data_IF_546639805329
#
_entry.id   IF_546639805329
#
_cell.length_a   1.000
_cell.length_b   1.000
_cell.length_c   1.000
_cell.angle_alpha   90.00
_cell.angle_beta   90.00
_cell.angle_gamma   90.00
#
_symmetry.space_group_name_H-M   'P 1'
#
loop_
_entity.id
_entity.type
_entity.pdbx_description
1 polymer ?
#
# COMPACT_ATOMS: atom_id res chain seq x y z
N UNK A 1 -6.56 -11.72 25.27
CA UNK A 1 -7.06 -10.79 24.99
C UNK A 1 -6.16 -9.48 25.02
N UNK A 2 -4.58 -9.54 25.11
CA UNK A 2 -3.75 -8.46 25.30
C UNK A 2 -3.19 -7.99 24.11
N UNK A 3 -3.26 -9.17 22.51
CA UNK A 3 -2.84 -8.97 21.21
C UNK A 3 -3.51 -8.29 20.21
N UNK A 4 -4.39 -7.88 20.62
CA UNK A 4 -5.21 -6.67 19.42
C UNK A 4 -4.90 -4.83 20.12
N UNK A 5 -4.23 -5.18 21.24
CA UNK A 5 -3.51 -3.55 21.29
C UNK A 5 -2.35 -3.02 21.00
N UNK A 6 -1.05 -3.95 20.59
CA UNK A 6 -0.22 -3.52 20.13
C UNK A 6 -0.30 -3.30 18.73
N UNK A 7 -1.10 -4.40 17.74
CA UNK A 7 -1.97 -4.04 16.62
C UNK A 7 -2.44 -2.71 16.50
N UNK A 8 -3.86 -2.41 17.29
CA UNK A 8 -4.36 -1.03 17.03
C UNK A 8 -3.51 -0.03 17.53
N UNK A 9 -1.86 -0.11 18.16
CA UNK A 9 -1.18 0.78 18.69
C UNK A 9 -0.65 1.18 17.05
N UNK A 10 -0.05 -0.03 16.82
CA UNK A 10 0.40 0.45 15.41
C UNK A 10 0.11 0.65 14.31
N UNK A 11 -1.01 0.25 13.89
CA UNK A 11 -2.45 0.92 12.92
C UNK A 11 -2.38 2.11 13.16
N UNK A 12 -2.53 2.48 14.52
CA UNK A 12 -2.84 3.59 14.91
C UNK A 12 -1.80 5.34 14.49
N UNK A 13 -0.57 4.14 15.29
CA UNK A 13 0.93 4.69 14.54
C UNK A 13 0.78 5.66 13.27
N UNK A 14 0.95 4.27 12.17
CA UNK A 14 1.28 4.36 11.11
C UNK A 14 -0.17 5.34 10.67
N UNK A 15 -1.16 5.32 11.04
CA UNK A 15 -2.56 6.34 9.83
C UNK A 15 -2.10 7.53 10.69
N UNK A 16 -1.81 8.33 12.13
CA UNK A 16 -1.45 9.17 12.31
C UNK A 16 -0.24 9.70 11.18
N UNK A 17 1.09 9.19 11.29
CA UNK A 17 2.28 9.54 10.68
C UNK A 17 1.91 10.27 9.12
N UNK A 18 0.89 8.59 8.79
CA UNK A 18 0.84 9.52 7.29
C UNK A 18 -0.17 10.64 7.39
N UNK A 19 -1.17 10.93 8.23
CA UNK A 19 -2.33 11.98 8.15
C UNK A 19 -1.56 13.25 8.56
N UNK A 20 -0.74 13.20 9.48
CA UNK A 20 0.42 14.44 10.09
C UNK A 20 1.32 14.57 8.42
N UNK A 21 1.86 13.81 7.46
CA UNK A 21 2.88 14.20 6.68
C UNK A 21 2.09 14.70 5.80
N UNK A 22 0.71 14.03 5.41
CA UNK A 22 -0.32 14.63 4.15
C UNK A 22 -0.54 16.01 4.82
N UNK A 23 -0.73 16.23 5.58
CA UNK A 23 -1.40 17.44 6.34
C UNK A 23 -0.38 18.50 6.35
N UNK A 24 1.12 18.34 6.27
CA UNK A 24 1.56 19.41 5.84
C UNK A 24 2.32 19.51 4.77
N UNK A 25 1.99 18.39 3.61
CA UNK A 25 1.73 18.42 2.36
C UNK A 25 0.69 19.32 1.39
N UNK A 26 -0.53 19.52 2.08
CA UNK A 26 -1.65 19.84 1.60
C UNK A 26 -1.68 21.11 2.63
N UNK A 27 -1.58 21.55 3.77
CA UNK A 27 -1.15 23.16 4.23
C UNK A 27 0.29 23.86 3.31
N UNK A 28 0.97 23.32 3.04
CA UNK A 28 2.02 24.17 2.29
C UNK A 28 1.53 24.39 0.73
N UNK A 29 0.63 23.39 0.22
CA UNK A 29 0.53 23.62 -1.20
C UNK A 29 -1.01 24.40 -1.00
N UNK A 30 -1.57 24.52 0.16
CA UNK A 30 -2.89 25.17 -0.02
C UNK A 30 -2.32 26.60 0.23
N UNK A 31 -1.38 26.93 0.69
CA UNK A 31 -0.28 28.23 1.62
C UNK A 31 0.06 28.72 0.32
N UNK A 32 0.59 27.76 -0.36
CA UNK A 32 1.30 27.67 -1.88
C UNK A 32 0.29 28.98 -3.14
N UNK A 33 -0.78 28.08 -2.99
CA UNK A 33 -2.00 28.60 -3.92
C UNK A 33 -2.70 29.42 -3.44
N UNK A 34 -2.47 30.31 -2.52
CA UNK A 34 -3.15 31.17 -1.97
C UNK A 34 -2.12 32.44 -2.09
N UNK A 35 -0.91 32.35 -1.83
CA UNK A 35 0.69 33.48 -2.61
C UNK A 35 0.24 33.84 -3.89
N UNK A 36 0.08 32.80 -4.67
CA UNK A 36 0.17 32.64 -5.77
C UNK A 36 -1.34 33.85 -6.32
N UNK A 37 -2.20 33.54 -6.09
CA UNK A 37 -3.52 34.07 -6.50
C UNK A 37 -3.36 35.45 -6.01
N UNK A 38 -3.11 35.55 -4.78
CA UNK A 38 -2.74 37.31 -4.35
C UNK A 38 -1.64 37.82 -5.05
N UNK A 39 -1.05 37.05 -5.48
CA UNK A 39 0.32 37.87 -6.47
C UNK A 39 -0.44 38.25 -7.64
N UNK A 40 -0.85 37.50 -8.39
CA UNK A 40 -1.67 37.50 -9.80
C UNK A 40 -2.38 38.64 -9.70
N UNK A 41 -3.08 38.75 -8.57
CA UNK A 41 -4.02 39.50 -8.53
C UNK A 41 -3.43 41.15 -8.65
N UNK A 42 -2.29 41.28 -7.58
CA UNK A 42 -1.82 42.53 -7.08
C UNK A 42 -1.39 42.83 -8.83
N UNK A 43 -0.25 42.14 -9.00
CA UNK A 43 0.20 42.81 -10.67
C UNK A 43 -1.18 42.57 -11.40
N UNK A 44 -2.02 42.56 -11.89
CA UNK A 44 -2.92 42.25 -12.41
C UNK A 44 -3.81 43.42 -12.39
N UNK A 45 -4.28 43.73 -11.10
CA UNK A 45 -4.38 45.45 -10.79
C UNK A 45 -3.37 46.19 -10.87
N UNK A 46 -2.33 46.41 -10.58
CA UNK A 46 -1.25 47.42 -10.87
C UNK A 46 -0.85 47.68 -12.15
N UNK A 47 -0.86 47.04 -13.18
CA UNK A 47 -1.11 46.91 -14.48
C UNK A 47 -2.59 47.32 -15.12
N UNK A 48 -3.86 47.24 -14.26
CA UNK A 48 -4.68 47.69 -15.18
C UNK A 48 -4.74 49.49 -14.70
N UNK A 49 -4.47 49.43 -13.23
CA UNK A 49 -4.40 50.83 -12.56
C UNK A 49 -3.17 52.10 -13.45
N UNK A 50 -2.24 51.14 -13.79
CA UNK A 50 -1.06 52.15 -14.35
C UNK A 50 -1.85 52.40 -15.76
N UNK A 51 -2.23 51.25 -16.28
CA UNK A 51 -2.50 51.50 -17.79
C UNK A 51 -3.93 53.01 -18.10
N UNK A 52 -4.62 52.87 -16.89
CA UNK A 52 -5.62 53.83 -16.90
C UNK A 52 -4.99 55.30 -16.81
N UNK A 53 -4.12 55.11 -15.41
CA UNK A 53 -3.70 56.34 -14.86
C UNK A 53 -2.87 57.31 -16.18
N UNK A 54 -1.65 56.55 -16.92
CA UNK A 54 -1.27 56.61 -18.02
C UNK A 54 -1.91 57.24 -19.24
N UNK A 55 -3.17 56.49 -19.53
CA UNK A 55 -4.00 57.17 -20.38
C UNK A 55 -4.88 58.30 -20.03
N UNK A 56 -5.40 58.65 -18.99
CA UNK A 56 -5.96 59.42 -17.93
C UNK A 56 -4.37 61.02 -18.22
N UNK A 57 -3.11 60.56 -17.97
CA UNK A 57 -2.06 61.76 -18.01
C UNK A 57 -2.23 62.43 -19.11
N UNK A 58 -1.63 61.56 -20.36
CA UNK A 58 -1.34 61.45 -21.19
C UNK A 58 -2.60 62.92 -22.25
N UNK A 59 -3.72 62.08 -21.74
CA UNK A 59 -5.13 62.80 -21.89
C UNK A 59 -4.93 64.33 -21.75
N UNK A 60 -4.40 64.61 -20.59
CA UNK A 60 -4.65 65.77 -19.48
C UNK A 60 -3.78 66.30 -20.22
N UNK A 61 -2.63 66.05 -20.24
CA UNK A 61 -1.10 67.22 -20.31
C UNK A 61 -1.61 68.06 -21.78
N UNK A 62 -1.70 67.44 -22.62
CA UNK A 62 -2.21 68.12 -23.97
C UNK A 62 -3.30 69.20 -23.56
N UNK A 63 -4.35 69.23 -22.95
CA UNK A 63 -5.35 70.55 -22.45
C UNK A 63 -4.61 70.98 -21.20
N UNK A 64 -3.61 71.27 -20.49
CA UNK A 64 -3.24 71.84 -19.30
C UNK A 64 -2.63 73.17 -20.00
N UNK A 65 -2.56 74.00 -19.70
CA UNK A 65 -2.03 75.50 -19.95
C UNK A 65 -1.77 76.26 -18.89
N UNK A 66 -2.36 76.13 -17.93
CA UNK A 66 -2.16 77.50 -16.81
C UNK A 66 -2.29 76.66 -15.34
N UNK A 67 -0.57 76.16 -14.87
CA UNK A 67 -0.66 75.49 -13.89
C UNK A 67 -1.03 76.07 -12.16
N UNK A 68 -2.23 74.79 -12.08
CA UNK A 68 -2.98 75.48 -10.62
C UNK A 68 -4.43 75.44 -11.30
N UNK A 69 -4.82 76.22 -12.51
CA UNK A 69 -6.02 76.31 -12.58
C UNK A 69 -6.38 74.83 -13.80
N UNK A 70 -7.57 74.48 -13.28
CA UNK A 70 -8.46 73.43 -14.35
C UNK A 70 -8.70 74.11 -15.69
N UNK A 71 -8.98 74.02 -16.50
CA UNK A 71 -9.81 74.37 -17.74
C UNK A 71 -11.15 73.90 -17.96
N UNK A 72 -12.13 74.79 -18.20
CA UNK A 72 -13.46 74.51 -18.95
C UNK A 72 -13.49 72.65 -19.26
N UNK A 73 -12.56 72.78 -20.82
CA UNK A 73 -12.27 72.15 -20.97
C UNK A 73 -12.09 70.04 -20.98
N UNK A 74 -11.65 70.39 -19.21
CA UNK A 74 -11.22 68.85 -18.61
C UNK A 74 -12.21 68.53 -18.13
N UNK A 75 -13.63 69.50 -17.73
CA UNK A 75 -14.96 68.67 -17.56
C UNK A 75 -15.79 68.61 -18.24
N UNK A 76 -15.31 68.45 -19.71
CA UNK A 76 -15.81 67.63 -20.85
C UNK A 76 -15.29 66.32 -21.07
N UNK A 77 -13.86 65.88 -20.61
CA UNK A 77 -13.24 64.83 -20.52
C UNK A 77 -13.00 64.00 -19.18
N UNK A 78 -14.06 64.23 -18.11
CA UNK A 78 -13.91 63.67 -17.10
C UNK A 78 -15.39 64.19 -16.37
N UNK A 79 -16.09 63.59 -16.89
CA UNK A 79 -17.95 63.37 -16.11
C UNK A 79 -17.86 63.32 -15.10
N UNK A 80 -18.21 64.51 -13.80
CA UNK A 80 -18.25 63.90 -12.52
C UNK A 80 -17.06 64.93 -11.99
N UNK A 81 -16.33 65.86 -12.26
CA UNK A 81 -15.36 66.68 -12.13
C UNK A 81 -15.76 67.66 -10.92
N UNK A 82 -15.16 67.72 -9.73
CA UNK A 82 -15.30 68.74 -8.95
C UNK A 82 -14.49 69.61 -8.71
N UNK A 83 -14.32 70.77 -8.23
CA UNK A 83 -13.37 71.61 -8.10
C UNK A 83 -13.36 72.26 -6.54
N UNK A 84 -12.51 71.83 -5.80
CA UNK A 84 -12.41 72.07 -4.56
C UNK A 84 -13.01 73.65 -4.18
N UNK A 85 -13.43 73.79 -3.63
CA UNK A 85 -13.99 75.48 -3.36
C UNK A 85 -15.66 75.72 -4.12
N UNK A 86 -15.58 75.25 -4.99
CA UNK A 86 -17.15 75.20 -5.64
C UNK A 86 -18.06 74.22 -5.09
N UNK A 87 -19.57 74.67 -4.95
CA UNK A 87 -20.56 73.87 -4.35
C UNK A 87 -20.92 72.64 -5.53
N UNK A 88 -20.10 71.26 -5.17
CA UNK A 88 -20.52 70.14 -6.03
C UNK A 88 -22.00 69.69 -5.36
N UNK A 89 -23.06 70.14 -6.16
CA UNK A 89 -24.31 69.55 -6.47
C UNK A 89 -24.01 68.25 -6.83
N UNK A 90 -24.71 66.50 -6.16
CA UNK A 90 -24.96 65.58 -6.63
C UNK A 90 -24.49 65.28 -8.61
N UNK A 91 -24.46 63.94 -9.15
CA UNK A 91 -24.04 64.19 -10.23
C UNK A 91 -25.15 63.67 -11.05
N UNK A 92 -25.10 64.31 -12.04
CA UNK A 92 -25.90 64.44 -13.48
C UNK A 92 -25.43 63.03 -13.66
N UNK A 93 -26.68 61.96 -13.95
CA UNK A 93 -26.43 60.59 -14.99
C UNK A 93 -26.79 61.48 -15.78
N UNK A 94 -25.91 61.77 -16.82
CA UNK A 94 -26.11 61.72 -18.42
C UNK A 94 -25.13 61.52 -19.67
N UNK A 95 -24.51 60.91 -20.26
CA UNK A 95 -24.32 61.16 -21.12
C UNK A 95 -23.04 59.87 -21.98
N UNK A 96 -23.77 59.20 -22.76
CA UNK A 96 -23.43 58.80 -24.08
C UNK A 96 -22.00 58.87 -24.99
N UNK A 97 -20.72 59.13 -24.20
CA UNK A 97 -20.11 59.18 -25.93
C UNK A 97 -18.30 58.29 -25.32
N UNK A 98 -17.81 57.83 -25.87
CA UNK A 98 -16.82 56.95 -25.84
C UNK A 98 -15.50 57.79 -25.80
N UNK A 99 -14.95 57.61 -24.89
CA UNK A 99 -13.18 57.51 -24.50
C UNK A 99 -12.83 56.55 -23.68
N UNK A 100 -13.56 57.19 -22.23
CA UNK A 100 -13.22 57.01 -20.84
C UNK A 100 -13.37 55.99 -19.76
N UNK A 101 -14.47 54.87 -20.31
CA UNK A 101 -15.27 54.33 -19.79
C UNK A 101 -15.30 53.76 -18.71
N UNK A 102 -13.56 53.42 -18.75
CA UNK A 102 -13.12 52.72 -17.15
C UNK A 102 -13.60 53.24 -16.09
N UNK A 103 -13.06 54.77 -16.43
CA UNK A 103 -13.25 55.71 -15.40
C UNK A 103 -14.88 56.00 -14.98
N UNK A 104 -15.90 55.73 -15.58
CA UNK A 104 -17.05 55.81 -15.40
C UNK A 104 -18.01 54.29 -15.02
N UNK A 105 -17.25 53.10 -14.95
CA UNK A 105 -17.74 52.19 -14.42
C UNK A 105 -17.54 51.98 -13.06
N UNK A 106 -17.13 53.12 -12.21
CA UNK A 106 -17.36 53.00 -10.90
C UNK A 106 -16.40 52.22 -9.89
N UNK A 107 -15.02 52.33 -10.51
CA UNK A 107 -14.15 51.59 -9.95
C UNK A 107 -13.38 52.62 -9.68
N UNK A 108 -12.62 53.58 -10.22
CA UNK A 108 -11.47 54.32 -9.78
C UNK A 108 -12.33 55.69 -9.61
N UNK A 109 -11.15 56.55 -8.35
CA UNK A 109 -11.46 57.63 -8.01
C UNK A 109 -9.76 58.54 -8.56
N UNK A 110 -10.47 59.80 -8.85
CA UNK A 110 -8.95 60.91 -9.66
C UNK A 110 -9.22 61.65 -8.54
N UNK A 111 -8.04 62.35 -8.38
CA UNK A 111 -7.25 63.56 -7.25
C UNK A 111 -6.34 64.10 -8.59
N UNK A 112 -6.52 65.84 -8.64
CA UNK A 112 -5.78 66.43 -9.12
C UNK A 112 -5.04 67.04 -7.99
N UNK A 113 -3.86 67.68 -7.87
CA UNK A 113 -3.31 68.42 -7.16
C UNK A 113 -2.12 69.38 -7.91
N UNK A 114 -2.22 70.21 -7.00
CA UNK A 114 -1.43 72.09 -7.33
C UNK A 114 -0.04 70.89 -7.26
N UNK A 115 1.23 72.18 -7.60
CA UNK A 115 2.89 72.20 -7.24
C UNK A 115 2.93 72.24 -6.19
N UNK A 116 2.62 72.43 -4.87
CA UNK A 116 1.93 72.62 -3.59
C UNK A 116 1.64 71.31 -2.78
N UNK A 117 1.01 70.24 -3.68
CA UNK A 117 0.46 69.42 -2.70
C UNK A 117 -0.72 69.80 -2.04
N UNK A 118 -1.54 70.90 -2.89
CA UNK A 118 -3.04 71.13 -2.48
C UNK A 118 -4.16 70.35 -3.61
N UNK A 119 -5.21 69.81 -3.05
CA UNK A 119 -6.27 69.21 -3.77
C UNK A 119 -6.90 70.17 -4.82
N UNK A 120 -7.01 70.35 -5.72
CA UNK A 120 -7.83 71.38 -6.57
C UNK A 120 -8.94 70.72 -6.84
N UNK A 121 -8.64 69.44 -7.35
CA UNK A 121 -9.92 68.79 -8.04
C UNK A 121 -10.56 67.28 -8.12
N UNK A 122 -11.47 66.54 -7.84
CA UNK A 122 -11.19 64.96 -7.26
C UNK A 122 -12.58 64.91 -8.62
N UNK A 123 -12.41 63.45 -9.35
CA UNK A 123 -13.72 62.83 -10.00
C UNK A 123 -13.84 61.17 -9.77
N UNK A 124 -14.80 60.52 -10.62
CA UNK A 124 -14.82 59.42 -10.46
C UNK A 124 -15.75 59.30 -8.98
N UNK A 125 -15.83 58.07 -8.53
CA UNK A 125 -16.48 57.45 -7.19
C UNK A 125 -15.58 57.94 -6.44
N UNK A 126 -15.14 59.21 -5.90
CA UNK A 126 -15.13 59.38 -4.42
C UNK A 126 -14.64 59.38 -3.43
N UNK A 127 -14.37 58.19 -2.62
CA UNK A 127 -15.19 57.82 -1.33
C UNK A 127 -14.41 59.18 -0.35
N UNK A 128 -15.82 59.14 1.15
CA UNK A 128 -15.64 60.15 1.66
C UNK A 128 -14.63 59.39 2.50
N UNK A 129 -14.18 60.59 3.29
CA UNK A 129 -13.14 60.07 4.86
C UNK A 129 -11.57 59.92 4.28
N UNK A 130 -11.27 59.89 2.90
CA UNK A 130 -9.44 59.80 2.63
C UNK A 130 -8.94 60.90 2.86
N UNK A 131 -7.46 60.85 3.04
CA UNK A 131 -6.63 61.64 3.20
C UNK A 131 -6.29 62.87 2.22
N UNK A 132 -6.71 64.06 2.82
CA UNK A 132 -6.45 65.19 1.64
C UNK A 132 -4.42 65.54 1.40
N UNK A 133 -3.69 64.57 2.48
CA UNK A 133 -2.51 64.56 2.79
C UNK A 133 -1.25 64.57 1.23
N UNK A 134 -1.13 65.52 0.57
CA UNK A 134 -0.57 64.56 -1.29
C UNK A 134 0.98 64.05 -0.50
N UNK A 135 1.47 62.62 -0.57
CA UNK A 135 2.83 62.45 -0.86
C UNK A 135 3.06 61.86 -2.18
N UNK A 136 4.33 62.34 -2.39
CA UNK A 136 5.33 61.64 -3.64
C UNK A 136 5.51 60.36 -3.91
N UNK A 137 5.38 59.93 -3.01
CA UNK A 137 5.55 58.37 -3.85
C UNK A 137 4.28 57.86 -4.92
N UNK A 138 5.39 57.34 -5.74
CA UNK A 138 4.87 56.68 -7.14
C UNK A 138 3.54 55.75 -6.91
N UNK A 139 3.87 54.47 -5.57
CA UNK A 139 2.57 54.02 -5.48
C UNK A 139 2.43 53.82 -4.02
N UNK A 140 1.34 53.99 -3.26
CA UNK A 140 0.74 53.82 -1.88
C UNK A 140 -1.08 53.52 -2.10
N UNK A 141 -0.90 53.16 -0.86
CA UNK A 141 -2.01 52.49 -0.30
C UNK A 141 -2.36 53.33 1.00
N UNK A 142 -3.62 53.83 0.79
CA UNK A 142 -4.59 54.60 1.91
C UNK A 142 -5.77 53.65 2.20
N UNK A 143 -6.09 54.42 3.66
CA UNK A 143 -7.38 53.73 4.16
C UNK A 143 -8.58 54.81 4.46
N UNK A 144 -9.80 54.66 3.89
CA UNK A 144 -10.90 55.44 4.65
C UNK A 144 -10.85 55.62 5.87
N UNK A 145 -11.78 56.62 6.61
CA UNK A 145 -12.09 56.34 8.30
C UNK A 145 -12.79 55.09 8.19
N UNK A 146 -13.26 54.51 7.11
CA UNK A 146 -14.04 53.39 7.61
C UNK A 146 -13.28 51.76 7.70
N UNK A 147 -12.13 52.25 7.34
CA UNK A 147 -10.85 51.32 7.17
C UNK A 147 -10.68 50.06 6.59
N UNK A 148 -11.90 50.55 5.09
CA UNK A 148 -11.39 50.23 3.49
C UNK A 148 -9.87 50.47 2.97
N UNK A 149 -9.18 49.37 1.96
CA UNK A 149 -8.08 50.31 1.75
C UNK A 149 -8.16 50.71 0.39
N UNK A 150 -7.62 51.19 -0.21
CA UNK A 150 -7.69 51.53 -1.96
C UNK A 150 -5.88 51.80 -1.98
N UNK A 151 -5.54 51.44 -3.33
CA UNK A 151 -4.64 51.10 -3.77
C UNK A 151 -4.38 52.61 -5.16
N UNK A 152 -3.46 53.40 -4.91
CA UNK A 152 -3.38 54.50 -6.06
C UNK A 152 -1.83 54.71 -6.26
N UNK A 153 -2.01 55.11 -7.41
CA UNK A 153 -0.62 55.59 -8.34
C UNK A 153 -0.58 57.59 -8.53
N UNK A 154 0.55 57.78 -8.49
CA UNK A 154 0.70 59.50 -8.25
C UNK A 154 1.37 59.52 -9.76
N UNK A 155 1.04 60.29 -10.67
CA UNK A 155 2.04 60.89 -11.71
C UNK A 155 1.94 62.15 -11.87
N UNK A 156 3.54 63.11 -12.18
CA UNK A 156 3.34 64.57 -12.37
C UNK A 156 2.70 65.06 -13.20
N UNK A 157 2.34 65.98 -13.41
CA UNK A 157 1.75 66.42 -15.22
C UNK A 157 2.12 68.20 -15.53
N UNK A 158 2.70 68.24 -17.06
CA UNK A 158 3.35 68.97 -17.33
C UNK A 158 2.10 69.80 -18.11
N UNK A 159 2.37 71.16 -18.57
CA UNK A 159 2.22 71.76 -19.80
C UNK A 159 2.77 71.73 -20.65
N UNK A 160 1.76 72.08 -22.03
CA UNK A 160 2.67 72.15 -23.18
C UNK A 160 3.63 72.68 -23.29
N UNK A 161 4.01 73.69 -22.42
CA UNK A 161 5.36 74.32 -22.43
C UNK A 161 6.16 73.06 -21.38
N UNK A 162 5.94 72.18 -20.74
CA UNK A 162 6.86 71.41 -20.49
C UNK A 162 7.30 72.29 -18.90
N UNK A 163 6.45 72.59 -18.34
CA UNK A 163 6.41 73.18 -17.12
C UNK A 163 5.42 72.29 -16.18
N UNK A 164 5.75 72.22 -14.59
CA UNK A 164 5.18 71.61 -14.18
C UNK A 164 3.95 72.21 -13.70
N UNK A 165 2.73 71.40 -13.89
CA UNK A 165 1.28 71.83 -13.65
C UNK A 165 0.49 71.27 -12.36
N UNK A 166 1.24 69.90 -11.82
CA UNK A 166 1.05 69.18 -10.75
C UNK A 166 0.89 67.86 -10.73
N UNK A 167 -0.17 67.25 -9.97
CA UNK A 167 -0.32 65.49 -9.92
C UNK A 167 -1.43 65.46 -9.99
N UNK A 168 -1.41 64.17 -10.79
CA UNK A 168 -2.44 63.13 -10.88
C UNK A 168 -2.54 61.80 -9.90
N UNK A 169 -3.17 61.82 -9.40
CA UNK A 169 -3.54 60.59 -8.53
C UNK A 169 -4.69 59.95 -9.11
N UNK A 170 -4.57 58.47 -9.43
CA UNK A 170 -5.63 57.60 -9.63
C UNK A 170 -5.46 56.41 -8.79
N UNK A 171 -6.73 56.02 -7.97
CA UNK A 171 -6.78 54.97 -6.88
C UNK A 171 -8.07 54.35 -7.20
N UNK A 172 -8.07 53.28 -6.77
CA UNK A 172 -9.36 52.16 -6.66
C UNK A 172 -9.31 51.14 -5.69
N UNK A 173 -10.59 50.61 -5.16
CA UNK A 173 -10.90 50.01 -3.80
C UNK A 173 -10.24 48.53 -3.81
N UNK A 174 -9.61 48.52 -2.51
CA UNK A 174 -8.90 46.47 -2.17
C UNK A 174 -9.99 45.90 -2.15
N UNK A 175 -11.45 46.47 -1.51
CA UNK A 175 -12.01 45.81 -0.98
C UNK A 175 -12.90 44.30 -2.01
N UNK A 176 -12.98 44.83 -3.49
CA UNK A 176 -13.07 43.56 -3.61
C UNK A 176 -12.24 42.27 -3.93
N UNK A 177 -11.02 42.73 -3.63
CA UNK A 177 -10.05 41.93 -3.35
C UNK A 177 -10.25 40.92 -1.78
N UNK A 178 -10.25 42.07 -0.99
CA UNK A 178 -10.08 41.44 0.26
C UNK A 178 -11.30 40.55 0.67
N UNK A 179 -12.79 40.53 -0.46
CA UNK A 179 -13.44 40.06 -0.14
C UNK A 179 -13.50 38.25 -1.05
N UNK A 180 -13.22 38.37 -1.97
CA UNK A 180 -12.76 37.52 -2.91
C UNK A 180 -11.68 36.90 -1.98
N UNK A 181 -10.87 37.16 -1.26
CA UNK A 181 -9.56 36.49 -0.96
C UNK A 181 -10.39 36.06 1.00
N UNK A 182 -11.89 36.77 1.27
CA UNK A 182 -12.38 35.97 2.83
C UNK A 182 -12.90 34.82 2.23
N UNK A 183 -13.09 35.17 1.12
CA UNK A 183 -13.96 33.37 0.33
C UNK A 183 -12.71 32.27 0.44
N UNK A 184 -12.28 32.87 -0.52
CA UNK A 184 -10.71 31.45 -0.61
C UNK A 184 -10.04 31.69 0.96
N UNK A 185 -9.92 31.90 1.65
CA UNK A 185 -10.17 31.62 3.02
C UNK A 185 -10.80 30.82 4.03
N UNK A 186 -12.08 31.05 3.90
CA UNK A 186 -12.95 29.93 3.98
C UNK A 186 -13.20 28.86 3.24
N UNK A 187 -13.28 28.47 2.33
CA UNK A 187 -12.40 27.20 1.52
C UNK A 187 -11.41 26.45 1.99
N UNK A 188 -10.53 27.31 2.54
CA UNK A 188 -9.09 27.05 2.67
C UNK A 188 -9.53 26.29 4.48
N UNK A 189 -10.29 26.67 5.10
CA UNK A 189 -10.48 26.84 6.12
C UNK A 189 -10.99 25.36 6.69
N UNK A 190 -12.18 25.07 5.73
CA UNK A 190 -13.39 23.73 5.56
C UNK A 190 -12.76 22.92 4.94
N UNK A 191 -11.77 23.21 3.79
CA UNK A 191 -11.63 22.13 3.11
C UNK A 191 -10.20 21.72 3.49
N UNK A 192 -9.12 22.35 4.11
CA UNK A 192 -8.31 21.13 4.60
C UNK A 192 -8.52 20.22 6.11
N UNK A 193 -9.62 20.67 6.55
CA UNK A 193 -9.76 19.74 7.69
C UNK A 193 -10.88 18.39 7.08
N UNK A 194 -11.74 18.70 6.22
CA UNK A 194 -12.23 17.63 5.20
C UNK A 194 -11.59 16.83 4.81
N UNK A 195 -10.45 17.18 4.18
CA UNK A 195 -9.59 17.00 3.35
C UNK A 195 -8.87 15.95 4.49
N UNK A 196 -8.01 16.23 5.35
CA UNK A 196 -7.88 15.30 6.65
C UNK A 196 -8.34 14.10 7.38
N UNK A 197 -10.18 14.68 6.69
CA UNK A 197 -10.85 13.27 7.51
C UNK A 197 -10.68 12.43 6.67
N UNK A 198 -10.86 12.66 5.35
CA UNK A 198 -10.72 11.67 4.02
C UNK A 198 -9.47 11.18 3.99
N UNK A 199 -8.44 12.03 4.34
CA UNK A 199 -7.12 11.42 4.25
C UNK A 199 -6.86 10.44 5.45
N UNK A 200 -6.97 10.80 6.34
CA UNK A 200 -7.24 10.04 8.14
C UNK A 200 -7.70 8.86 7.58
N UNK A 201 -9.14 8.69 7.40
CA UNK A 201 -9.97 7.31 7.13
C UNK A 201 -9.60 6.59 6.57
N UNK A 202 -9.25 7.14 4.93
CA UNK A 202 -8.11 6.06 4.37
C UNK A 202 -6.92 4.90 4.72
N UNK A 203 -6.74 6.46 5.38
CA UNK A 203 -5.21 5.68 5.60
C UNK A 203 -5.50 5.12 7.22
N UNK A 204 -6.52 4.90 7.50
CA UNK A 204 -6.39 4.19 8.73
C UNK A 204 -7.64 2.99 8.23
N UNK A 205 -8.12 2.60 7.20
CA UNK A 205 -8.35 1.22 6.24
C UNK A 205 -7.12 0.72 5.90
N UNK A 206 -5.93 1.34 4.72
CA UNK A 206 -5.38 1.00 4.15
C UNK A 206 -4.47 0.20 4.97
N UNK A 207 -4.39 0.61 5.95
CA UNK A 207 -3.05 0.22 6.96
C UNK A 207 -3.78 -0.78 7.92
N UNK A 208 -5.12 -1.09 7.95
CA UNK A 208 -6.16 -2.47 8.19
C UNK A 208 -5.33 -3.57 7.10
N UNK A 209 -5.31 -3.25 5.71
CA UNK A 209 -5.53 -4.11 4.95
C UNK A 209 -4.03 -5.05 5.01
N UNK A 210 -3.21 -4.12 4.75
CA UNK A 210 -1.41 -3.99 5.00
C UNK A 210 -1.01 -5.26 6.07
N UNK A 211 -1.84 -4.81 7.28
CA UNK A 211 -1.08 -5.59 8.69
C UNK A 211 -1.93 -6.86 8.75
N UNK A 212 -3.05 -6.81 8.14
CA UNK A 212 -3.95 -8.46 8.02
C UNK A 212 -2.49 -9.64 7.48
N UNK A 213 -2.28 -9.74 6.63
CA UNK A 213 -1.12 -10.81 6.53
C UNK A 213 -0.19 -11.06 7.35
N UNK A 214 0.39 -9.95 7.98
CA UNK A 214 1.58 -9.95 8.87
C UNK A 214 0.59 -10.24 9.96
N UNK A 215 -0.44 -10.06 10.80
CA UNK A 215 -1.06 -10.89 11.39
C UNK A 215 -1.22 -12.31 11.58
N UNK A 216 -1.80 -12.67 10.62
CA UNK A 216 -2.06 -13.92 10.40
C UNK A 216 -1.00 -14.69 10.24
N UNK A 217 0.37 -14.40 9.40
CA UNK A 217 1.67 -14.97 9.38
C UNK A 217 2.42 -15.14 11.20
N UNK A 218 1.95 -13.83 12.42
CA UNK A 218 2.66 -14.15 13.45
C UNK A 218 1.68 -14.82 14.00
N UNK A 219 0.31 -14.71 14.52
CA UNK A 219 -0.46 -16.35 14.97
C UNK A 219 -0.03 -17.29 14.69
N UNK A 220 0.30 -17.51 13.33
CA UNK A 220 0.91 -18.94 12.75
C UNK A 220 2.00 -19.29 13.54
N UNK A 221 3.12 -18.46 13.88
CA UNK A 221 4.40 -18.22 14.27
C UNK A 221 4.12 -18.72 15.93
N UNK A 222 2.92 -17.91 16.40
CA UNK A 222 2.77 -18.25 17.80
C UNK A 222 2.42 -19.62 18.23
N UNK A 223 1.53 -19.93 17.59
CA UNK A 223 0.81 -21.26 17.79
C UNK A 223 1.59 -22.62 17.45
N UNK A 224 2.22 -22.36 16.25
CA UNK A 224 3.56 -23.44 15.71
C UNK A 224 4.51 -23.81 17.09
N UNK A 225 5.04 -22.45 17.27
CA UNK A 225 5.71 -22.40 18.97
C UNK A 225 5.08 -22.88 20.03
N UNK A 226 3.77 -22.91 20.23
CA UNK A 226 3.53 -23.02 21.29
C UNK A 226 3.33 -24.58 21.40
N UNK A 227 2.73 -24.93 19.79
CA UNK A 227 2.53 -26.72 19.92
C UNK A 227 4.06 -27.14 20.12
N UNK A 228 5.06 -26.74 19.24
CA UNK A 228 6.35 -27.40 19.08
C UNK A 228 6.65 -27.80 20.75
N UNK A 229 6.57 -26.41 21.13
CA UNK A 229 6.47 -26.55 22.84
C UNK A 229 5.69 -27.54 23.70
N UNK A 230 5.02 -28.03 23.57
CA UNK A 230 3.99 -28.79 24.01
C UNK A 230 4.54 -30.49 23.50
N UNK A 231 4.05 -30.55 22.07
CA UNK A 231 4.80 -31.74 21.64
C UNK A 231 6.10 -32.39 22.22
N UNK A 232 7.17 -31.42 22.70
CA UNK A 232 8.17 -31.67 22.90
C UNK A 232 8.77 -31.73 24.25
N UNK A 233 7.65 -31.39 25.16
CA UNK A 233 7.72 -31.33 26.86
C UNK A 233 6.98 -33.27 26.85
N UNK A 234 6.18 -33.58 26.59
CA UNK A 234 5.29 -35.07 26.61
C UNK A 234 6.89 -36.27 26.58
N UNK A 235 7.80 -36.01 25.56
CA UNK A 235 8.57 -37.02 25.34
C UNK A 235 10.02 -36.77 26.05
N UNK A 236 10.05 -35.59 26.59
CA UNK A 236 11.20 -34.84 27.53
C UNK A 236 10.86 -35.79 29.26
N UNK A 237 9.10 -35.66 29.61
CA UNK A 237 8.69 -35.63 30.48
C UNK A 237 8.68 -37.16 30.95
N UNK A 238 8.35 -38.17 30.11
CA UNK A 238 8.42 -39.17 30.06
C UNK A 238 9.77 -40.06 29.93
N UNK A 239 10.64 -39.29 29.56
CA UNK A 239 12.11 -39.70 29.63
C UNK A 239 12.55 -39.69 30.65
N UNK A 240 12.33 -38.05 31.41
CA UNK A 240 12.43 -38.37 32.86
C UNK A 240 12.10 -39.12 34.43
N UNK A 241 10.29 -39.30 33.83
CA UNK A 241 10.19 -39.70 34.71
C UNK A 241 10.60 -41.67 34.67
N UNK A 242 10.89 -42.04 33.69
CA UNK A 242 11.20 -43.24 33.18
C UNK A 242 13.13 -43.44 33.82
N UNK A 243 14.00 -42.56 33.67
CA UNK A 243 15.20 -42.40 34.83
C UNK A 243 15.13 -42.45 36.33
N UNK A 244 13.73 -41.23 36.55
CA UNK A 244 13.26 -41.23 37.74
C UNK A 244 13.37 -42.44 38.13
N UNK A 245 12.43 -42.84 38.21
CA UNK A 245 11.72 -44.18 38.09
C UNK A 245 13.12 -45.36 38.32
N UNK A 246 13.87 -45.50 37.80
CA UNK A 246 14.83 -46.56 37.70
C UNK A 246 16.03 -46.05 38.78
N UNK A 247 16.20 -44.70 38.79
CA UNK A 247 16.89 -44.16 40.08
C UNK A 247 16.36 -44.44 41.35
N UNK A 248 14.98 -44.23 41.88
CA UNK A 248 14.94 -45.26 42.85
C UNK A 248 14.22 -46.76 43.24
N UNK A 249 14.71 -47.41 42.36
CA UNK A 249 15.08 -48.58 42.77
C UNK A 249 15.92 -48.72 43.74
N UNK A 250 16.04 -50.16 44.14
CA UNK A 250 17.39 -50.52 45.29
C UNK A 250 18.55 -51.16 44.48
N UNK A 251 17.76 -52.32 43.79
CA UNK A 251 18.35 -52.73 42.57
C UNK A 251 17.75 -53.36 41.36
N UNK A 252 18.35 -52.95 40.33
CA UNK A 252 17.94 -53.46 38.99
C UNK A 252 18.54 -54.21 38.45
N UNK A 253 17.70 -55.02 37.78
CA UNK A 253 18.02 -56.70 37.36
C UNK A 253 18.59 -56.16 35.62
N UNK A 254 19.13 -56.79 35.15
CA UNK A 254 19.97 -56.39 33.90
C UNK A 254 18.68 -56.51 32.97
N UNK A 255 17.77 -57.04 32.55
CA UNK A 255 16.42 -56.97 32.32
C UNK A 255 15.77 -55.84 32.45
N UNK A 256 15.48 -55.52 33.52
CA UNK A 256 14.63 -53.94 33.70
C UNK A 256 15.84 -52.85 33.05
N UNK A 257 16.87 -53.26 33.49
CA UNK A 257 17.81 -52.01 33.35
C UNK A 257 17.41 -51.99 31.53
N UNK A 258 17.99 -53.25 30.65
CA UNK A 258 17.48 -52.79 29.58
C UNK A 258 16.37 -52.02 29.39
N UNK A 259 15.15 -52.55 29.66
CA UNK A 259 13.80 -52.16 29.18
C UNK A 259 13.94 -50.55 29.71
N UNK A 260 14.64 -49.95 30.58
CA UNK A 260 14.79 -48.82 30.63
C UNK A 260 15.26 -48.14 29.37
N UNK A 261 16.84 -48.26 29.01
CA UNK A 261 17.49 -48.36 27.96
C UNK A 261 16.48 -48.24 26.55
N UNK A 262 15.83 -48.99 26.48
CA UNK A 262 15.31 -49.40 25.28
C UNK A 262 13.62 -47.98 25.20
N UNK A 263 13.05 -48.11 26.22
CA UNK A 263 12.56 -47.18 26.78
C UNK A 263 12.60 -45.55 26.26
N UNK A 264 14.19 -44.94 26.98
CA UNK A 264 14.87 -43.58 26.84
C UNK A 264 15.34 -43.70 25.51
N UNK A 265 16.02 -44.75 24.92
CA UNK A 265 16.16 -44.51 23.22
C UNK A 265 15.29 -44.61 22.61
N UNK A 266 14.34 -45.41 22.26
CA UNK A 266 12.85 -45.30 21.43
C UNK A 266 12.55 -43.20 22.23
N UNK A 267 12.27 -42.62 22.88
CA UNK A 267 12.16 -41.36 23.18
C UNK A 267 12.83 -40.56 22.49
N UNK A 268 14.39 -40.55 22.68
CA UNK A 268 15.24 -40.00 22.31
C UNK A 268 15.05 -39.76 20.98
N UNK A 269 15.05 -41.11 20.10
CA UNK A 269 14.79 -41.17 18.71
C UNK A 269 13.13 -40.29 18.12
N UNK A 270 12.27 -40.68 18.90
CA UNK A 270 11.37 -39.75 18.59
C UNK A 270 11.47 -38.05 18.98
N UNK A 271 12.44 -37.92 19.88
CA UNK A 271 12.35 -36.63 20.12
C UNK A 271 13.17 -35.82 18.57
N UNK A 272 14.07 -36.70 18.71
CA UNK A 272 15.67 -36.31 17.06
C UNK A 272 14.14 -36.07 16.26
N UNK A 273 13.34 -36.87 15.84
CA UNK A 273 12.74 -36.79 14.89
C UNK A 273 11.67 -35.50 14.65
N UNK A 274 11.25 -35.31 15.41
CA UNK A 274 10.45 -34.35 15.93
C UNK A 274 11.55 -33.03 15.62
N UNK A 275 12.67 -32.92 15.84
CA UNK A 275 13.33 -31.83 16.36
C UNK A 275 13.95 -31.65 14.36
N UNK A 276 13.93 -32.66 13.92
CA UNK A 276 13.85 -32.82 12.60
C UNK A 276 13.20 -32.17 11.21
N UNK A 277 11.88 -32.81 12.21
CA UNK A 277 10.66 -32.67 11.09
C UNK A 277 10.22 -30.81 11.37
N UNK A 278 10.83 -30.59 12.75
CA UNK A 278 10.14 -28.86 12.64
C UNK A 278 11.26 -27.65 11.84
N UNK A 279 12.47 -28.54 11.78
CA UNK A 279 13.97 -27.88 11.18
C UNK A 279 13.41 -27.99 9.84
N UNK A 280 13.11 -28.91 8.98
CA UNK A 280 12.89 -29.16 7.80
C UNK A 280 10.84 -28.02 7.21
N UNK A 281 9.90 -28.37 8.30
CA UNK A 281 9.07 -27.35 7.47
C UNK A 281 9.57 -25.81 7.72
N UNK A 282 10.22 -25.61 8.91
CA UNK A 282 11.01 -24.04 8.71
C UNK A 282 11.45 -23.83 7.57
N UNK A 283 12.67 -24.56 7.52
CA UNK A 283 13.36 -24.42 6.23
C UNK A 283 12.59 -24.26 4.80
N UNK A 284 11.67 -25.34 4.40
CA UNK A 284 10.58 -25.03 3.68
C UNK A 284 9.50 -23.85 3.45
N UNK A 285 9.23 -23.48 4.55
CA UNK A 285 8.65 -22.20 4.86
C UNK A 285 9.23 -21.07 4.29
N UNK A 286 10.41 -20.79 4.08
CA UNK A 286 11.70 -19.83 3.71
C UNK A 286 11.92 -19.34 2.56
N UNK A 287 12.35 -20.71 2.08
CA UNK A 287 12.66 -20.63 0.38
C UNK A 287 11.71 -22.25 0.07
N UNK A 288 10.90 -22.04 -0.91
CA UNK A 288 11.23 -22.62 -1.98
C UNK A 288 12.80 -23.67 -2.79
N UNK A 289 13.09 -24.05 -2.44
CA UNK A 289 14.39 -24.83 -2.16
C UNK A 289 14.83 -25.15 -3.87
N UNK A 290 15.71 -24.61 -4.41
CA UNK A 290 16.46 -24.59 -5.44
C UNK A 290 17.67 -25.49 -5.28
N UNK A 291 18.08 -25.36 -4.46
CA UNK A 291 19.96 -25.97 -4.15
C UNK A 291 19.63 -27.49 -3.76
N UNK A 292 20.11 -28.29 -5.09
CA UNK A 292 20.25 -29.55 -4.69
C UNK A 292 18.92 -30.76 -5.32
N UNK A 293 18.52 -29.92 -6.54
CA UNK A 293 17.52 -30.53 -7.51
C UNK A 293 18.10 -31.16 -8.41
N UNK A 294 17.54 -32.40 -8.56
CA UNK A 294 18.11 -33.64 -9.64
C UNK A 294 16.81 -34.35 -10.21
N UNK A 295 17.32 -34.69 -11.14
CA UNK A 295 15.86 -35.57 -12.39
C UNK A 295 15.65 -36.48 -11.43
N UNK A 296 14.96 -37.24 -10.86
CA UNK A 296 14.46 -38.49 -9.69
C UNK A 296 13.72 -39.24 -10.99
N UNK A 297 13.63 -40.50 -10.78
CA UNK A 297 12.89 -41.33 -11.26
C UNK A 297 12.47 -42.14 -10.04
N UNK A 298 10.45 -41.54 -10.23
CA UNK A 298 9.35 -41.80 -9.34
C UNK A 298 9.31 -43.78 -9.25
N UNK A 299 9.40 -44.15 -10.43
CA UNK A 299 9.46 -45.69 -10.30
C UNK A 299 10.45 -46.19 -9.53
N UNK A 300 11.56 -45.88 -9.47
CA UNK A 300 12.54 -46.42 -8.79
C UNK A 300 12.01 -45.55 -7.14
N UNK A 301 11.73 -44.70 -6.40
CA UNK A 301 11.33 -44.05 -5.39
C UNK A 301 9.71 -45.11 -4.88
N UNK A 302 9.18 -45.33 -5.78
CA UNK A 302 7.70 -45.97 -5.49
C UNK A 302 8.02 -47.23 -5.46
N UNK A 303 8.96 -48.16 -5.41
CA UNK A 303 9.00 -49.36 -5.68
C UNK A 303 10.22 -49.47 -4.23
N UNK A 304 10.99 -48.69 -4.16
CA UNK A 304 12.13 -48.71 -3.01
C UNK A 304 11.07 -48.55 -1.38
N UNK A 305 10.59 -47.17 -1.45
CA UNK A 305 9.08 -47.32 -0.27
C UNK A 305 8.21 -48.78 -0.34
N UNK A 306 8.19 -49.09 -1.06
CA UNK A 306 6.99 -50.70 -1.08
C UNK A 306 7.55 -51.55 -0.33
N UNK A 307 9.05 -51.55 -0.77
CA UNK A 307 10.26 -52.63 -0.17
C UNK A 307 10.54 -52.44 1.28
N UNK A 308 10.74 -51.42 1.52
CA UNK A 308 11.01 -50.60 2.93
C UNK A 308 9.80 -50.97 3.65
N UNK A 309 9.01 -50.41 3.13
CA UNK A 309 7.45 -50.09 4.42
C UNK A 309 6.75 -51.42 3.94
N UNK A 310 7.66 -52.72 3.49
CA UNK A 310 7.09 -54.07 3.06
C UNK A 310 6.47 -54.63 5.13
N UNK A 311 7.92 -54.63 6.04
CA UNK A 311 7.84 -54.87 7.08
C UNK A 311 7.08 -54.01 7.98
N UNK A 312 6.72 -53.26 7.68
CA UNK A 312 5.75 -52.11 8.58
C UNK A 312 4.37 -52.67 8.47
N UNK A 313 4.71 -52.71 6.90
CA UNK A 313 3.16 -53.76 6.71
C UNK A 313 2.41 -54.57 7.24
N UNK A 314 3.44 -55.78 7.02
CA UNK A 314 3.24 -57.09 7.68
C UNK A 314 2.81 -57.21 9.14
N UNK A 315 3.81 -56.30 10.15
CA UNK A 315 3.60 -56.24 11.16
C UNK A 315 2.55 -55.94 11.80
N UNK A 316 1.62 -54.80 10.88
CA UNK A 316 0.27 -54.21 11.34
C UNK A 316 -0.98 -54.53 10.62
N UNK A 317 -0.14 -56.03 9.66
CA UNK A 317 -1.62 -56.86 9.26
C UNK A 317 -1.97 -55.87 8.06
N UNK A 318 -1.39 -55.42 7.14
CA UNK A 318 -1.47 -54.66 6.30
C UNK A 318 -1.27 -54.91 4.94
N UNK A 319 -2.41 -55.02 3.79
CA UNK A 319 -1.86 -55.66 2.51
C UNK A 319 -1.16 -54.43 2.08
N UNK A 320 0.00 -53.77 2.14
CA UNK A 320 0.51 -53.09 0.50
C UNK A 320 1.19 -53.38 -0.98
N UNK A 321 0.80 -52.78 -1.48
CA UNK A 321 0.75 -53.30 -2.89
C UNK A 321 0.96 -51.43 -3.98
N UNK A 322 1.83 -52.25 -4.76
CA UNK A 322 2.31 -50.61 -6.08
C UNK A 322 1.44 -50.94 -7.42
N UNK A 323 1.12 -50.11 -7.68
CA UNK A 323 0.28 -50.16 -9.80
C UNK A 323 1.11 -49.31 -10.24
N UNK A 324 1.83 -49.83 -11.39
CA UNK A 324 2.57 -48.90 -12.23
C UNK A 324 1.81 -48.65 -13.87
N UNK A 325 1.43 -47.59 -13.66
CA UNK A 325 0.08 -47.50 -14.95
C UNK A 325 0.74 -46.91 -15.94
N UNK A 326 2.31 -46.25 -15.82
CA UNK A 326 3.03 -45.94 -17.03
C UNK A 326 3.72 -47.14 -17.82
N UNK A 327 3.86 -46.72 -19.05
CA UNK A 327 4.56 -47.65 -20.27
C UNK A 327 6.29 -47.29 -19.89
N UNK A 328 6.68 -45.74 -19.69
CA UNK A 328 8.51 -45.63 -19.33
C UNK A 328 8.01 -45.21 -18.09
N UNK A 329 9.74 -44.87 -17.87
CA UNK A 329 10.01 -44.26 -16.35
C UNK A 329 9.15 -43.17 -16.17
N UNK A 330 9.03 -42.63 -15.29
CA UNK A 330 8.60 -41.08 -14.95
C UNK A 330 9.80 -40.32 -14.32
N UNK A 331 9.81 -39.23 -14.80
CA UNK A 331 10.58 -38.30 -14.13
C UNK A 331 10.72 -36.88 -14.19
N UNK A 332 10.90 -36.50 -12.52
CA UNK A 332 10.53 -35.30 -12.14
C UNK A 332 11.80 -34.33 -11.86
N UNK A 333 12.06 -33.55 -11.89
CA UNK A 333 12.73 -32.30 -11.09
C UNK A 333 12.68 -32.18 -9.46
N UNK A 334 13.56 -32.52 -8.76
CA UNK A 334 13.61 -32.54 -7.43
C UNK A 334 14.59 -32.83 -6.60
N UNK A 335 14.45 -32.53 -5.28
CA UNK A 335 14.99 -33.32 -3.83
C UNK A 335 14.88 -34.72 -3.89
N UNK A 336 15.53 -35.48 -4.02
CA UNK A 336 14.96 -37.00 -4.25
C UNK A 336 14.49 -37.64 -2.77
N UNK A 337 15.26 -36.55 -1.25
CA UNK A 337 15.03 -37.21 -0.02
C UNK A 337 13.64 -36.83 0.33
N UNK A 338 13.28 -35.57 -0.31
CA UNK A 338 11.95 -35.13 0.03
C UNK A 338 11.25 -35.21 -0.66
N UNK A 339 11.41 -35.85 -1.91
CA UNK A 339 9.84 -36.85 -2.29
C UNK A 339 9.76 -38.14 -1.64
N UNK A 340 11.32 -38.99 -1.35
CA UNK A 340 10.77 -40.03 -0.72
C UNK A 340 10.15 -39.69 0.82
N UNK A 341 10.66 -38.63 1.22
CA UNK A 341 9.74 -38.23 2.45
C UNK A 341 8.31 -38.38 2.59
N UNK A 342 8.03 -37.61 1.42
CA UNK A 342 6.97 -36.99 1.14
C UNK A 342 5.79 -38.11 0.90
N UNK A 343 6.69 -38.95 -0.08
CA UNK A 343 5.71 -40.10 -0.20
C UNK A 343 5.36 -41.30 0.91
N UNK A 344 6.64 -41.76 1.71
CA UNK A 344 6.44 -42.60 2.77
C UNK A 344 5.39 -42.13 3.80
N UNK A 345 5.22 -40.24 4.11
CA UNK A 345 4.40 -39.79 4.95
C UNK A 345 3.35 -40.29 4.62
N UNK A 346 2.63 -40.65 3.47
CA UNK A 346 1.51 -40.56 2.76
C UNK A 346 1.28 -42.12 3.42
N UNK A 347 2.23 -43.17 2.68
CA UNK A 347 2.34 -44.63 3.12
C UNK A 347 2.65 -44.87 4.19
N UNK A 348 2.59 -44.53 5.31
CA UNK A 348 2.63 -44.12 6.54
C UNK A 348 1.39 -44.59 7.10
N UNK A 349 1.14 -43.28 7.17
CA UNK A 349 -0.58 -42.59 7.18
C UNK A 349 -1.59 -43.51 6.59
N UNK A 350 -1.35 -44.29 5.07
CA UNK A 350 -1.93 -45.67 4.78
C UNK A 350 -1.96 -46.81 5.83
N UNK A 351 -0.70 -46.63 6.02
CA UNK A 351 -0.53 -48.03 7.12
C UNK A 351 -1.09 -48.34 8.72
N UNK A 352 -1.03 -46.90 9.05
CA UNK A 352 -1.26 -46.74 10.36
C UNK A 352 -3.04 -46.03 10.94
N UNK A 353 -3.65 -45.94 9.44
CA UNK A 353 -5.38 -45.41 9.81
C UNK A 353 -5.94 -46.82 9.04
N UNK A 354 -5.14 -47.87 8.78
CA UNK A 354 -5.99 -48.91 8.14
C UNK A 354 -6.27 -49.96 9.38
N UNK A 355 -7.42 -50.22 9.40
CA UNK A 355 -7.69 -51.83 10.21
C UNK A 355 -7.24 -52.75 9.89
N UNK A 356 -6.31 -53.73 10.63
CA UNK A 356 -5.94 -54.64 10.32
C UNK A 356 -7.00 -55.96 9.59
N UNK A 357 -6.24 -56.32 9.03
CA UNK A 357 -6.34 -56.97 7.19
C UNK A 357 -6.64 -56.04 6.48
N UNK A 358 -6.93 -54.53 6.35
CA UNK A 358 -7.14 -53.87 5.22
C UNK A 358 -5.87 -53.75 3.79
N UNK A 359 -6.14 -52.85 3.26
CA UNK A 359 -4.89 -52.45 2.07
C UNK A 359 -4.28 -51.22 1.52
N UNK A 360 -3.52 -51.23 0.92
CA UNK A 360 -2.77 -49.81 0.70
C UNK A 360 -1.98 -50.07 -0.38
N UNK A 361 -2.11 -49.04 -1.50
CA UNK A 361 -2.54 -49.17 -3.20
C UNK A 361 -1.68 -47.76 -3.32
N UNK A 362 0.07 -47.96 -3.51
CA UNK A 362 0.41 -47.08 -4.40
C UNK A 362 0.23 -46.92 -5.78
N UNK A 363 -0.59 -45.95 -6.25
CA UNK A 363 -0.41 -46.28 -7.98
C UNK A 363 0.08 -44.83 -8.64
N UNK A 364 1.04 -45.59 -9.40
CA UNK A 364 2.08 -44.26 -10.04
C UNK A 364 1.24 -44.21 -11.75
N UNK A 365 0.96 -43.34 -11.74
CA UNK A 365 0.29 -42.56 -13.40
C UNK A 365 0.94 -41.20 -13.92
N UNK A 366 0.64 -41.32 -15.00
CA UNK A 366 0.26 -39.70 -15.34
C UNK A 366 -0.37 -39.33 -15.92
N UNK A 367 -0.72 -37.92 -15.63
CA UNK A 367 -1.66 -36.56 -16.77
C UNK A 367 -0.58 -35.86 -17.52
N UNK A 368 -1.38 -35.42 -18.65
CA UNK A 368 -0.98 -34.46 -19.76
C UNK A 368 0.78 -34.26 -19.50
N UNK A 369 0.73 -33.14 -18.43
CA UNK A 369 1.66 -32.43 -17.77
C UNK A 369 2.50 -32.61 -16.23
N UNK A 370 1.60 -33.78 -16.19
CA UNK A 370 2.60 -34.45 -14.39
C UNK A 370 2.26 -36.01 -14.27
N UNK A 371 3.06 -35.79 -13.51
CA UNK A 371 3.39 -37.20 -13.03
C UNK A 371 2.65 -37.33 -11.34
N UNK A 372 1.50 -38.69 -11.01
CA UNK A 372 1.06 -38.53 -10.36
C UNK A 372 1.08 -39.61 -9.67
N UNK A 373 1.06 -39.64 -8.38
CA UNK A 373 1.38 -40.41 -6.61
C UNK A 373 -0.03 -40.74 -6.66
N UNK A 374 -0.70 -41.72 -6.62
CA UNK A 374 -1.62 -42.01 -5.39
C UNK A 374 -1.76 -42.61 -4.12
N UNK A 375 -1.85 -42.84 -3.05
CA UNK A 375 -1.76 -43.28 -2.22
C UNK A 375 -3.35 -43.58 -1.82
N UNK A 376 -4.00 -44.97 -1.71
CA UNK A 376 -5.54 -45.35 -1.91
C UNK A 376 -5.19 -46.15 -0.35
N UNK A 377 -6.40 -46.05 0.91
CA UNK A 377 -6.15 -47.02 2.15
C UNK A 377 -7.92 -47.20 1.89
N UNK A 378 -7.60 -48.23 2.77
CA UNK A 378 -9.17 -48.99 3.01
C UNK A 378 -9.29 -48.73 4.40
N UNK A 379 -9.25 -47.50 5.41
CA UNK A 379 -8.56 -46.97 6.28
C UNK A 379 -9.68 -46.95 7.16
N UNK A 380 -9.86 -45.92 7.90
CA UNK A 380 -11.19 -45.28 8.69
C UNK A 380 -11.50 -43.94 8.08
N UNK A 381 -11.27 -43.78 7.10
CA UNK A 381 -11.64 -42.47 6.21
C UNK A 381 -11.87 -41.57 7.07
N UNK A 382 -12.08 -40.03 6.61
CA UNK A 382 -11.19 -38.50 7.27
C UNK A 382 -13.06 -37.78 7.02
N UNK A 383 -13.59 -37.18 7.88
CA UNK A 383 -14.74 -36.40 7.57
C UNK A 383 -14.54 -35.57 7.06
N UNK A 384 -15.81 -34.92 5.98
CA UNK A 384 -15.45 -33.86 4.69
C UNK A 384 -14.74 -32.44 5.80
N UNK A 385 -15.52 -32.16 6.93
CA UNK A 385 -15.23 -30.79 8.12
C UNK A 385 -13.78 -31.20 7.72
N UNK A 386 -12.89 -32.13 8.62
CA UNK A 386 -11.68 -31.78 8.83
C UNK A 386 -10.25 -32.42 7.80
N UNK A 387 -11.19 -32.51 6.34
CA UNK A 387 -10.22 -33.06 4.87
C UNK A 387 -9.51 -31.84 4.64
N UNK A 388 -10.06 -30.39 4.87
CA UNK A 388 -9.25 -29.46 4.40
C UNK A 388 -8.23 -28.43 5.95
N UNK A 389 -8.47 -29.36 6.95
CA UNK A 389 -7.58 -28.92 8.30
C UNK A 389 -6.47 -30.09 8.15
N UNK A 390 -6.61 -31.37 7.40
CA UNK A 390 -5.60 -31.99 7.91
C UNK A 390 -3.87 -32.03 7.35
N UNK A 391 -3.61 -30.90 6.66
CA UNK A 391 -2.90 -30.65 6.24
C UNK A 391 -2.24 -29.36 7.15
N UNK A 392 -3.00 -29.17 8.06
CA UNK A 392 -2.49 -27.88 9.30
C UNK A 392 -1.28 -29.41 10.05
N UNK A 393 -0.07 -28.26 10.79
CA UNK A 393 0.68 -28.28 11.78
C UNK A 393 -0.27 -29.24 12.90
N UNK A 394 0.04 -30.09 13.34
CA UNK A 394 0.06 -30.66 14.62
C UNK A 394 -1.55 -30.98 14.65
N UNK A 395 -2.23 -30.77 13.53
CA UNK A 395 -3.91 -31.35 13.79
C UNK A 395 -3.85 -32.81 13.62
N UNK A 396 -4.49 -33.09 14.03
CA UNK A 396 -5.35 -34.74 14.63
C UNK A 396 -6.99 -34.76 14.62
N UNK A 397 -7.44 -35.76 13.86
CA UNK A 397 -8.71 -35.59 13.89
C UNK A 397 -9.59 -36.26 15.39
N UNK A 398 -8.47 -37.26 15.89
CA UNK A 398 -8.62 -37.51 17.48
C UNK A 398 -7.62 -38.23 18.15
N UNK A 399 -7.65 -37.30 19.40
CA UNK A 399 -6.42 -37.41 20.25
C UNK A 399 -6.43 -38.72 21.17
N UNK A 400 -7.48 -39.72 20.93
CA UNK A 400 -7.70 -40.58 22.30
C UNK A 400 -6.73 -41.96 21.74
N UNK A 401 -7.32 -41.94 20.01
CA UNK A 401 -6.60 -43.37 19.70
C UNK A 401 -5.42 -42.93 18.98
N UNK A 402 -5.06 -41.74 19.29
CA UNK A 402 -3.90 -41.52 18.31
C UNK A 402 -2.38 -41.59 20.05
N UNK A 403 -2.45 -41.36 20.85
CA UNK A 403 -1.47 -41.64 21.74
C UNK A 403 -0.81 -43.35 21.82
N UNK A 404 -1.60 -43.90 21.60
CA UNK A 404 -1.01 -45.31 20.93
C UNK A 404 0.23 -45.50 19.83
N UNK A 405 -0.22 -45.02 18.68
CA UNK A 405 -0.23 -44.73 17.36
C UNK A 405 1.32 -43.55 17.41
N UNK A 406 1.79 -42.71 18.04
CA UNK A 406 2.71 -42.19 18.60
C UNK A 406 2.74 -40.91 17.36
N UNK A 407 2.12 -40.73 16.68
CA UNK A 407 2.69 -39.49 15.29
C UNK A 407 2.61 -38.03 15.83
N UNK A 408 3.01 -37.56 15.54
CA UNK A 408 3.16 -35.33 16.33
C UNK A 408 2.87 -34.97 15.08
N UNK A 409 1.73 -35.48 14.55
CA UNK A 409 0.36 -34.53 13.41
C UNK A 409 1.37 -33.81 12.32
N UNK A 410 2.94 -33.83 12.51
CA UNK A 410 3.89 -33.06 11.11
C UNK A 410 3.69 -33.98 9.99
N UNK A 411 3.66 -35.70 10.12
CA UNK A 411 3.57 -35.86 8.83
C UNK A 411 2.78 -35.32 7.04
N UNK A 412 1.56 -35.27 7.30
CA UNK A 412 0.64 -34.92 6.44
C UNK A 412 0.83 -32.89 5.65
N UNK A 413 1.64 -32.29 7.11
CA UNK A 413 2.20 -30.71 6.50
C UNK A 413 3.55 -30.76 6.19
N UNK A 414 4.36 -31.62 6.67
CA UNK A 414 5.72 -31.54 5.65
C UNK A 414 5.50 -32.40 4.13
N UNK A 415 4.57 -33.63 4.10
CA UNK A 415 3.89 -33.90 2.66
C UNK A 415 3.74 -32.56 1.64
N UNK A 416 2.53 -32.30 2.07
CA UNK A 416 1.69 -30.78 2.10
C UNK A 416 3.56 -29.48 1.54
N UNK A 417 3.89 -29.18 2.54
CA UNK A 417 5.16 -28.32 2.59
C UNK A 417 6.05 -29.12 1.45
N UNK A 418 6.73 -29.94 1.11
CA UNK A 418 6.95 -30.83 0.02
C UNK A 418 6.55 -30.69 -1.66
N UNK A 419 5.38 -30.68 -1.23
CA UNK A 419 4.42 -30.89 -2.67
C UNK A 419 4.76 -29.02 -3.01
N UNK A 420 4.37 -28.55 -2.71
CA UNK A 420 4.68 -27.03 -2.88
C UNK A 420 5.51 -26.68 -2.99
N UNK A 421 6.75 -27.05 -2.40
CA UNK A 421 8.50 -26.55 -2.64
C UNK A 421 8.46 -27.03 -3.80
N UNK A 422 7.95 -27.93 -4.71
CA UNK A 422 8.07 -28.75 -5.62
C UNK A 422 7.12 -28.05 -6.72
N UNK A 423 6.31 -27.22 -7.09
CA UNK A 423 5.32 -26.32 -7.70
C UNK A 423 4.34 -27.77 -7.72
N UNK A 424 4.26 -28.92 -6.60
CA UNK A 424 3.14 -30.10 -6.93
C UNK A 424 2.32 -29.58 -6.19
N UNK A 425 0.88 -30.53 -6.61
CA UNK A 425 -0.44 -29.90 -5.71
C UNK A 425 -0.79 -31.61 -4.72
N UNK A 426 -0.88 -31.76 -3.26
CA UNK A 426 -1.39 -32.72 -3.16
C UNK A 426 -2.90 -32.37 -2.40
N UNK A 427 -3.68 -33.39 -2.85
CA UNK A 427 -5.02 -33.01 -2.87
C UNK A 427 -5.85 -34.94 -1.36
N UNK A 428 -6.71 -34.82 -1.44
CA UNK A 428 -7.66 -35.84 -0.23
C UNK A 428 -8.66 -36.10 -1.14
N UNK A 429 -9.15 -37.13 -0.94
CA UNK A 429 -10.38 -37.75 -1.46
C UNK A 429 -10.87 -38.73 -0.15
N UNK A 430 -11.64 -38.81 0.55
CA UNK A 430 -12.01 -39.37 1.46
C UNK A 430 -13.19 -39.71 1.67
N UNK A 431 -13.74 -41.00 2.07
CA UNK A 431 -15.20 -41.27 2.61
C UNK A 431 -15.22 -42.07 4.02
N UNK A 432 -15.73 -41.57 5.07
CA UNK A 432 -16.35 -42.18 6.71
C UNK A 432 -15.96 -43.30 6.55
N UNK A 433 -15.11 -44.58 7.05
CA UNK A 433 -15.94 -46.17 7.09
C UNK A 433 -15.47 -46.24 5.76
N UNK A 434 -14.96 -45.85 4.37
CA UNK A 434 -15.13 -46.17 3.40
C UNK A 434 -13.03 -46.57 2.98
N UNK A 435 -11.98 -44.96 3.49
CA UNK A 435 -10.79 -45.05 3.20
C UNK A 435 -10.41 -43.30 2.51
N UNK A 436 -9.20 -43.41 2.12
CA UNK A 436 -8.69 -42.44 1.70
C UNK A 436 -8.07 -42.17 0.29
N UNK A 437 -7.51 -41.75 -0.48
CA UNK A 437 -6.96 -41.73 -1.52
C UNK A 437 -6.39 -39.61 -1.59
N UNK A 438 -5.20 -39.85 -1.09
CA UNK A 438 -3.88 -39.13 -1.47
C UNK A 438 -3.29 -38.81 -2.85
N UNK A 439 -3.82 -37.53 -3.89
CA UNK A 439 -2.93 -37.51 -5.08
C UNK A 439 -2.40 -36.77 -4.85
N UNK A 440 -0.72 -36.96 -5.35
CA UNK A 440 0.52 -36.02 -5.41
C UNK A 440 0.22 -35.77 -6.93
N UNK A 441 0.45 -34.64 -7.33
CA UNK A 441 0.40 -34.25 -8.40
C UNK A 441 2.16 -33.45 -8.60
N UNK A 442 3.31 -33.70 -9.76
CA UNK A 442 4.37 -33.07 -9.67
C UNK A 442 4.59 -32.82 -11.46
N UNK A 443 4.94 -31.47 -11.49
CA UNK A 443 5.43 -31.02 -12.77
C UNK A 443 6.17 -32.45 -13.48
N UNK A 444 6.15 -32.31 -14.34
CA UNK A 444 6.94 -33.42 -15.24
C UNK A 444 8.17 -32.40 -15.50
N UNK A 445 9.61 -33.46 -15.60
CA UNK A 445 10.95 -32.93 -16.21
C UNK A 445 10.42 -32.57 -17.77
N UNK A 446 10.61 -30.89 -18.53
CA UNK A 446 10.49 -31.03 -19.56
C UNK A 446 12.03 -31.50 -20.27
N UNK A 447 12.01 -32.08 -20.75
CA UNK A 447 12.72 -32.90 -21.76
C UNK A 447 13.02 -31.95 -22.64
N UNK A 448 13.87 -31.12 -22.84
CA UNK A 448 14.61 -30.14 -23.61
C UNK A 448 15.30 -31.30 -24.35
N UNK A 449 14.79 -31.65 -25.01
CA UNK A 449 15.77 -32.85 -26.73
C UNK A 449 15.16 -32.70 -27.69
N UNK A 450 14.50 -31.02 -28.07
CA UNK A 450 14.46 -30.51 -29.24
C UNK A 450 15.87 -29.80 -29.84
N UNK A 451 16.87 -30.82 -29.52
CA UNK A 451 18.41 -29.91 -30.55
C UNK A 451 17.85 -30.56 -32.06
N UNK A 452 17.04 -29.72 -32.84
CA UNK A 452 17.05 -29.78 -34.05
C UNK A 452 18.81 -30.14 -34.81
N UNK A 453 18.87 -31.60 -34.72
CA UNK A 453 19.59 -31.64 -36.13
C UNK A 453 19.99 -30.57 -36.98
N UNK A 454 20.66 -29.52 -36.83
CA UNK A 454 21.05 -28.85 -38.02
C UNK A 454 22.28 -29.32 -38.63
N UNK A 455 22.01 -30.18 -39.92
CA UNK A 455 23.54 -30.59 -40.42
C UNK A 455 22.95 -29.93 -41.66
N UNK A 456 24.54 -29.59 -42.73
CA UNK A 456 24.60 -28.70 -43.24
C UNK A 456 24.06 -29.42 -44.60
N UNK A 457 23.45 -28.46 -45.62
CA UNK A 457 23.26 -28.35 -47.25
C UNK A 457 24.16 -27.86 -47.85
N UNK A 458 25.15 -28.64 -48.25
CA UNK A 458 26.15 -28.60 -49.15
C UNK A 458 25.60 -28.04 -50.77
N UNK A 459 26.08 -26.63 -50.83
CA UNK A 459 25.65 -26.36 -51.91
C UNK A 459 26.68 -26.69 -53.29
N UNK A 460 26.87 -27.70 -53.98
CA UNK A 460 27.69 -27.63 -55.05
C UNK A 460 27.18 -27.05 -56.13
N UNK A 461 27.71 -25.35 -56.33
CA UNK A 461 27.43 -24.98 -57.53
C UNK A 461 28.54 -25.50 -58.86
N UNK A 462 28.05 -25.79 -59.75
CA UNK A 462 28.96 -26.22 -61.00
C UNK A 462 28.48 -24.95 -61.76
N UNK A 463 29.51 -24.22 -62.11
CA UNK A 463 29.52 -23.40 -63.49
C UNK A 463 30.52 -23.57 -63.83
N UNK A 464 30.17 -23.78 -65.21
CA UNK A 464 31.15 -23.62 -66.49
C UNK A 464 31.35 -22.49 -66.73
#
# INVERSE_FOLDING_TARGET
MNQNRLFNQTRGKLALSYAIVMGFILSLLGFGVYRAIVHTHLVTSDRELKSVAGTLHDSLEWKLKEPGQVEPIIGELLPNLCIVGVNCSKPLVSSQRHILSAVSQGHYYIRLFDTSGRLIAIAGTYPEGLPHVFNQAPWQTISDGKGNSYHQISLSLHTQDQRDWGYLQVGHSLQYLNDYLNTIKLILALGLPMAMILVGSGSWWLAGLAMQPIYQSYRQIQQFTADAAHELRTPIAATLATVESGLLMPSLDQQEARNILEIVERQNHRLSQLVADLLLLSRLDRQPASVGYQTCCLNDLVSDLVEELAALAIASDITLTSLVRVPTTLEVVGDSEQLYRLVSNLIINGIQYTPVGGKVTVILDKSDQQAVIQVEDTGIGIAPEDQGRIFDRFYRVNCDRSRHTGGSGLGLAIAYAIAQAHHGSLQVYSERGVGSRFTLGLPKAVTSCDQEHFSPQVFFQSNS
#
